data_IF_679022332213
#
_entry.id   IF_679022332213
#
_cell.length_a   1.000
_cell.length_b   1.000
_cell.length_c   1.000
_cell.angle_alpha   90.00
_cell.angle_beta   90.00
_cell.angle_gamma   90.00
#
_symmetry.space_group_name_H-M   'P 1'
#
loop_
_entity.id
_entity.type
_entity.pdbx_description
1 polymer ?
#
# COMPACT_ATOMS: atom_id res chain seq x y z
N UNK A 1 -9.97 27.08 -26.96
CA UNK A 1 -9.11 26.16 -26.28
C UNK A 1 -8.68 25.81 -24.79
N UNK A 2 -9.53 25.48 -23.52
CA UNK A 2 -8.65 25.44 -22.35
C UNK A 2 -7.76 24.91 -21.78
N UNK A 3 -6.73 25.38 -21.20
CA UNK A 3 -5.26 24.69 -20.36
C UNK A 3 -6.08 23.95 -19.44
N UNK A 4 -5.73 22.62 -19.50
CA UNK A 4 -5.83 21.84 -18.44
C UNK A 4 -4.52 21.00 -17.28
N UNK A 5 -4.55 21.73 -15.96
CA UNK A 5 -3.32 21.06 -15.45
C UNK A 5 -3.61 20.45 -14.34
N UNK A 6 -3.08 19.19 -13.60
CA UNK A 6 -3.33 18.19 -12.62
C UNK A 6 -2.44 18.83 -11.57
N UNK A 7 -2.67 18.93 -10.31
CA UNK A 7 -1.70 19.31 -9.45
C UNK A 7 -1.98 18.31 -7.98
N UNK A 8 -0.96 17.15 -8.39
CA UNK A 8 -1.29 15.99 -7.64
C UNK A 8 -1.05 16.05 -6.16
N UNK A 9 -1.33 16.88 -5.73
CA UNK A 9 -0.76 17.18 -4.25
C UNK A 9 -1.83 17.89 -2.81
N UNK A 10 -2.76 17.74 -3.91
CA UNK A 10 -4.16 17.54 -3.00
C UNK A 10 -4.93 16.63 -2.44
N UNK A 11 -4.39 15.29 -2.81
CA UNK A 11 -4.99 13.97 -2.66
C UNK A 11 -5.30 13.77 -0.91
N UNK A 12 -4.16 14.15 -0.12
CA UNK A 12 -3.84 14.28 1.29
C UNK A 12 -3.94 12.51 1.54
N UNK A 13 -3.62 11.90 0.15
CA UNK A 13 -3.11 10.36 0.59
C UNK A 13 -1.66 10.19 0.71
N UNK A 14 -1.06 9.84 1.82
CA UNK A 14 0.13 9.13 2.23
C UNK A 14 1.07 8.65 0.74
N UNK A 15 2.21 9.42 -0.10
CA UNK A 15 2.73 8.91 -0.79
C UNK A 15 3.64 7.60 -0.70
N UNK A 16 4.12 7.66 -1.85
CA UNK A 16 5.02 5.98 -1.76
C UNK A 16 6.13 6.03 -0.52
N UNK A 17 6.61 6.86 -0.15
CA UNK A 17 7.94 6.93 1.13
C UNK A 17 7.15 7.24 2.04
N UNK A 18 5.91 7.74 2.07
CA UNK A 18 5.60 8.39 3.56
C UNK A 18 4.46 7.06 4.05
N UNK A 19 4.02 5.99 3.10
CA UNK A 19 3.45 4.64 3.36
C UNK A 19 4.98 3.33 3.39
N UNK A 20 5.37 3.79 3.00
CA UNK A 20 7.03 2.72 3.28
C UNK A 20 7.37 3.06 4.84
N UNK A 21 7.67 4.41 5.10
CA UNK A 21 7.83 4.54 6.80
C UNK A 21 7.20 4.49 7.60
N UNK A 22 5.08 4.48 7.05
CA UNK A 22 4.35 4.20 7.98
C UNK A 22 4.85 2.56 8.54
N UNK A 23 4.76 1.93 7.09
CA UNK A 23 4.57 0.47 7.59
C UNK A 23 5.79 -0.18 8.37
N UNK A 24 7.04 0.48 7.85
CA UNK A 24 8.35 0.01 9.26
C UNK A 24 8.31 0.63 10.10
N UNK A 25 7.56 1.39 10.72
CA UNK A 25 7.27 1.90 11.93
C UNK A 25 6.46 1.54 13.15
N UNK A 26 5.98 0.43 12.52
CA UNK A 26 5.11 -0.73 13.28
C UNK A 26 6.24 -2.18 13.89
N UNK A 27 6.38 -1.42 15.16
CA UNK A 27 7.28 -2.61 15.91
C UNK A 27 6.66 -4.54 15.95
N UNK A 28 7.02 -5.32 15.62
CA UNK A 28 6.68 -6.84 15.27
C UNK A 28 5.33 -6.95 14.14
N UNK A 29 5.22 -6.04 13.29
CA UNK A 29 4.64 -6.36 12.49
C UNK A 29 4.45 -8.00 11.33
N UNK A 30 3.70 -8.93 11.53
CA UNK A 30 3.64 -10.32 11.50
C UNK A 30 2.41 -9.99 9.74
N UNK A 31 1.44 -9.06 9.64
CA UNK A 31 0.52 -9.34 8.64
C UNK A 31 0.31 -7.46 7.69
N UNK A 32 -0.18 -7.55 6.75
CA UNK A 32 0.01 -6.84 6.00
C UNK A 32 -1.25 -6.99 4.86
N UNK A 33 -2.23 -6.22 4.91
CA UNK A 33 -3.58 -6.54 4.26
C UNK A 33 -4.22 -5.54 3.24
N UNK A 34 -3.69 -5.44 1.51
CA UNK A 34 -3.85 -4.46 0.85
C UNK A 34 -5.35 -4.54 0.28
N UNK A 35 -6.18 -3.48 0.69
CA UNK A 35 -7.60 -3.57 0.49
C UNK A 35 -8.10 -2.34 -0.66
N UNK A 36 -6.93 -1.25 -0.85
CA UNK A 36 -7.84 -0.52 -1.43
C UNK A 36 -6.54 0.40 -2.46
N UNK A 37 -6.54 0.27 -4.06
CA UNK A 37 -5.54 0.68 -4.62
C UNK A 37 -5.53 -0.59 -5.95
N UNK A 38 -5.07 0.36 -6.90
CA UNK A 38 -4.81 -0.52 -8.54
C UNK A 38 -3.82 -1.48 -8.15
N UNK A 39 -3.83 -2.37 -8.39
CA UNK A 39 -3.40 -3.65 -8.49
C UNK A 39 -1.97 -3.58 -8.97
N UNK A 40 -1.13 -2.79 -9.82
CA UNK A 40 -0.31 -2.44 -10.52
C UNK A 40 0.11 -1.43 -9.72
N UNK A 41 -0.27 -0.91 -8.65
CA UNK A 41 0.32 -0.31 -7.81
C UNK A 41 0.51 -0.89 -6.14
N UNK A 42 -0.31 -1.75 -5.96
CA UNK A 42 -0.47 -2.60 -4.40
C UNK A 42 0.66 -4.05 -4.69
N UNK A 43 0.88 -4.49 -5.76
CA UNK A 43 1.64 -5.68 -6.08
C UNK A 43 3.26 -4.96 -5.93
N UNK A 44 3.92 -4.07 -6.42
CA UNK A 44 5.08 -3.78 -5.89
C UNK A 44 5.09 -2.95 -4.42
N UNK A 45 3.92 -2.16 -3.93
CA UNK A 45 4.14 -2.14 -2.70
C UNK A 45 4.63 -3.06 -1.57
N UNK A 46 3.69 -4.44 -1.67
CA UNK A 46 3.05 -5.65 -0.90
C UNK A 46 4.77 -6.60 -1.61
N UNK A 47 5.59 -6.54 -2.32
CA UNK A 47 6.44 -7.11 -2.50
C UNK A 47 8.12 -6.29 -2.11
N UNK A 48 7.56 -4.98 -2.28
CA UNK A 48 8.90 -3.70 -1.11
C UNK A 48 8.60 -4.18 -0.24
N UNK A 49 7.01 -4.26 0.66
CA UNK A 49 7.53 -4.47 2.32
C UNK A 49 7.87 -6.12 2.43
N UNK A 50 7.71 -7.40 1.51
CA UNK A 50 7.79 -8.22 1.68
C UNK A 50 9.70 -8.41 1.71
N UNK A 51 10.51 -7.78 1.05
CA UNK A 51 11.41 -8.20 1.10
C UNK A 51 12.09 -6.98 1.75
N UNK A 52 11.37 -6.37 2.57
CA UNK A 52 11.72 -5.20 3.54
C UNK A 52 12.24 -5.74 5.53
N UNK A 53 10.52 -6.14 5.28
CA UNK A 53 10.42 -7.27 6.81
C UNK A 53 10.13 -8.80 6.44
N UNK A 54 11.23 -9.77 7.35
CA UNK A 54 11.05 -10.57 7.12
C UNK A 54 10.61 -11.15 7.61
N UNK A 55 9.73 -12.38 7.08
CA UNK A 55 8.43 -13.49 7.70
C UNK A 55 7.30 -12.57 8.01
N UNK A 56 7.21 -11.42 7.06
CA UNK A 56 5.63 -10.66 6.80
C UNK A 56 5.17 -11.59 6.04
N UNK A 57 3.80 -11.46 6.21
CA UNK A 57 2.66 -11.90 5.27
C UNK A 57 1.86 -10.53 4.67
N UNK A 58 2.09 -10.65 3.47
CA UNK A 58 1.07 -9.60 2.81
C UNK A 58 0.11 -10.71 2.09
N UNK A 59 -1.08 -9.26 2.27
CA UNK A 59 -2.25 -10.43 1.77
C UNK A 59 -2.80 -9.11 0.50
N UNK A 60 -3.55 -9.98 -0.26
CA UNK A 60 -4.44 -8.65 -0.83
C UNK A 60 -5.91 -9.63 -1.40
N UNK A 61 -6.75 -9.28 -0.49
CA UNK A 61 -8.37 -9.97 -0.74
C UNK A 61 -8.66 -10.24 -2.27
N UNK A 62 -9.17 -10.82 -2.33
CA UNK A 62 -10.41 -10.74 -3.97
C UNK A 62 -11.50 -9.97 -3.38
N UNK A 63 -12.39 -9.65 -4.50
CA UNK A 63 -13.15 -8.84 -3.97
C UNK A 63 -14.47 -10.12 -3.22
N UNK A 64 -15.04 -9.59 -2.44
CA UNK A 64 -15.92 -10.58 -1.50
C UNK A 64 -15.38 -11.70 -0.40
N UNK A 65 -13.95 -11.58 -0.93
CA UNK A 65 -12.98 -12.22 -0.36
C UNK A 65 -12.81 -12.18 1.64
N UNK A 66 -12.93 -12.50 2.69
CA UNK A 66 -12.85 -12.60 3.48
C UNK A 66 -11.66 -13.35 4.28
N UNK A 67 -11.02 -12.05 5.14
CA UNK A 67 -10.03 -12.81 5.56
C UNK A 67 -9.84 -12.44 7.34
N UNK A 68 -9.40 -13.92 7.43
CA UNK A 68 -9.27 -13.96 9.43
C UNK A 68 -8.43 -12.98 10.39
N UNK A 69 -8.38 -12.73 10.79
CA UNK A 69 -7.80 -11.47 11.29
C UNK A 69 -6.82 -12.35 13.01
#
# INVERSE_FOLDING_TARGET
KAEVTYINAYSAHADRHDLDEYVHSIEGLQRLILVHGEPEQMDPFGERMKNAIDGLEVLKPERDEAIEV
#
